data_IF_599053969271
#
_entry.id   IF_599053969271
#
_cell.length_a   1.000
_cell.length_b   1.000
_cell.length_c   1.000
_cell.angle_alpha   90.00
_cell.angle_beta   90.00
_cell.angle_gamma   90.00
#
_symmetry.space_group_name_H-M   'P 1'
#
loop_
_entity.id
_entity.type
_entity.pdbx_description
1 polymer ?
#
# COMPACT_ATOMS: atom_id res chain seq x y z
N UNK A 1 -10.68 7.97 3.32
CA UNK A 1 -11.85 8.10 2.17
C UNK A 1 -12.62 9.18 2.92
N UNK A 2 -12.52 10.22 2.03
CA UNK A 2 -13.79 11.74 2.34
C UNK A 2 -14.92 11.59 2.32
N UNK A 3 -15.45 11.05 3.72
CA UNK A 3 -17.10 11.35 3.65
C UNK A 3 -17.64 12.75 3.68
N UNK A 4 -17.83 13.19 2.51
CA UNK A 4 -18.46 14.70 2.62
C UNK A 4 -19.68 14.57 3.41
N UNK A 5 -20.55 15.86 3.36
CA UNK A 5 -21.15 16.42 4.58
C UNK A 5 -22.90 15.67 4.35
N UNK A 6 -23.20 14.47 3.25
CA UNK A 6 -24.09 13.82 3.38
C UNK A 6 -24.13 12.23 3.19
N UNK A 7 -22.49 11.52 3.85
CA UNK A 7 -22.21 10.35 3.79
C UNK A 7 -22.03 9.89 5.28
N UNK A 8 -22.54 8.71 5.46
CA UNK A 8 -22.57 7.52 6.19
C UNK A 8 -21.61 6.80 6.02
N UNK A 9 -20.33 6.73 7.02
CA UNK A 9 -19.19 5.37 7.69
C UNK A 9 -20.05 4.48 8.37
N UNK A 10 -20.10 2.96 8.12
CA UNK A 10 -20.20 2.08 8.54
C UNK A 10 -19.07 0.94 8.81
N UNK A 11 -18.79 0.95 10.11
CA UNK A 11 -17.71 -0.15 10.47
C UNK A 11 -18.05 -1.57 10.69
N UNK A 12 -17.88 -2.04 9.86
CA UNK A 12 -18.73 -3.87 9.84
C UNK A 12 -17.68 -4.94 10.10
N UNK A 13 -17.49 -5.59 11.00
CA UNK A 13 -16.31 -6.66 11.65
C UNK A 13 -16.32 -7.67 10.74
N UNK A 14 -17.07 -8.31 9.86
CA UNK A 14 -17.44 -9.07 9.09
C UNK A 14 -18.12 -8.93 7.80
N UNK A 15 -17.37 -10.20 6.92
CA UNK A 15 -18.15 -10.02 5.72
C UNK A 15 -19.67 -9.99 6.10
N UNK A 16 -19.83 -11.23 6.36
CA UNK A 16 -20.93 -11.40 6.32
C UNK A 16 -22.33 -10.46 6.79
N UNK A 17 -21.72 -9.72 7.61
CA UNK A 17 -22.73 -8.11 8.20
C UNK A 17 -22.63 -7.45 7.09
N UNK A 18 -21.65 -7.05 6.64
CA UNK A 18 -21.82 -6.41 5.26
C UNK A 18 -22.80 -6.42 4.40
N UNK A 19 -22.29 -7.86 3.40
CA UNK A 19 -23.21 -8.45 2.62
C UNK A 19 -24.88 -8.51 2.94
N UNK A 20 -25.11 -8.73 4.30
CA UNK A 20 -26.71 -8.32 5.15
C UNK A 20 -27.08 -6.71 5.18
N UNK A 21 -26.13 -5.53 5.19
CA UNK A 21 -26.14 -4.50 5.20
C UNK A 21 -26.50 -4.03 3.71
N UNK A 22 -26.20 -4.79 2.62
CA UNK A 22 -25.89 -4.38 0.99
C UNK A 22 -27.16 -4.58 0.39
N UNK A 23 -27.48 -5.82 0.92
CA UNK A 23 -28.93 -6.41 1.06
C UNK A 23 -29.99 -5.92 1.14
N UNK A 24 -29.81 -5.10 2.53
CA UNK A 24 -30.80 -4.01 3.31
C UNK A 24 -31.32 -2.61 2.52
N UNK A 25 -30.34 -2.34 2.58
CA UNK A 25 -29.99 -0.84 1.61
C UNK A 25 -30.71 -1.11 0.28
N UNK A 26 -30.09 -1.70 -0.47
CA UNK A 26 -30.58 -2.32 -1.74
C UNK A 26 -31.88 -3.57 -1.71
N UNK A 27 -32.44 -3.30 -0.81
CA UNK A 27 -34.07 -3.35 -1.01
C UNK A 27 -35.03 -2.98 -0.68
N UNK A 28 -34.43 -1.96 0.62
CA UNK A 28 -35.01 -0.27 0.91
C UNK A 28 -34.67 0.99 0.22
N UNK A 29 -34.03 0.83 -0.10
CA UNK A 29 -33.20 2.46 -0.84
C UNK A 29 -32.89 2.11 -2.28
N UNK A 30 -33.04 1.53 -3.27
CA UNK A 30 -32.50 1.04 -4.41
C UNK A 30 -31.76 2.28 -5.40
N UNK A 31 -32.65 3.27 -5.49
CA UNK A 31 -32.63 4.69 -5.98
C UNK A 31 -31.65 5.90 -5.86
N UNK A 32 -31.92 6.30 -4.31
CA UNK A 32 -30.83 7.15 -3.56
C UNK A 32 -30.09 7.04 -3.15
N UNK A 33 -29.27 6.10 -3.16
CA UNK A 33 -27.86 5.52 -2.18
C UNK A 33 -27.10 4.71 -3.04
N UNK A 34 -25.72 5.42 -3.09
CA UNK A 34 -24.43 4.85 -3.98
C UNK A 34 -23.55 4.11 -2.95
N UNK A 35 -24.46 2.78 -2.73
CA UNK A 35 -23.10 1.87 -1.58
C UNK A 35 -21.69 1.45 -2.25
N UNK A 36 -20.36 2.34 -1.52
CA UNK A 36 -19.31 2.11 -1.94
C UNK A 36 -18.28 1.83 -1.12
N UNK A 37 -17.82 0.63 -1.26
CA UNK A 37 -16.82 -0.05 -0.06
C UNK A 37 -15.24 0.40 -0.37
N UNK A 38 -14.70 1.11 0.54
CA UNK A 38 -13.32 1.84 0.46
C UNK A 38 -12.31 0.45 -0.60
N UNK A 39 -11.68 0.72 -1.36
CA UNK A 39 -11.00 -0.19 -2.17
C UNK A 39 -9.76 0.27 -1.58
N UNK A 40 -9.07 -0.97 -1.24
CA UNK A 40 -7.67 -1.46 -0.78
C UNK A 40 -6.61 -1.02 -1.64
N UNK A 41 -6.30 0.20 -1.78
CA UNK A 41 -5.49 1.18 -2.39
C UNK A 41 -3.76 0.35 -2.29
N UNK A 42 -3.71 -0.44 -3.35
CA UNK A 42 -2.08 -0.40 -3.34
C UNK A 42 -1.08 0.17 -3.03
N UNK A 43 -0.78 0.69 -1.95
CA UNK A 43 0.05 1.93 -1.31
C UNK A 43 1.52 2.00 -2.48
N UNK A 44 2.04 3.28 -2.60
CA UNK A 44 3.13 3.36 -3.32
C UNK A 44 4.16 3.75 -1.92
N UNK A 45 5.31 3.04 -2.31
CA UNK A 45 6.75 3.41 -1.49
C UNK A 45 7.86 3.50 -2.27
N UNK A 46 8.43 4.71 -1.76
CA UNK A 46 9.86 5.02 -2.02
C UNK A 46 11.08 5.08 -1.39
N UNK A 47 11.97 4.32 -2.12
CA UNK A 47 13.05 3.72 -1.61
C UNK A 47 14.12 4.89 -2.20
N UNK A 48 14.33 5.77 -1.51
CA UNK A 48 16.12 7.11 -2.16
C UNK A 48 17.14 6.61 -2.33
N UNK A 49 17.72 7.80 -2.90
CA UNK A 49 19.23 7.60 -3.33
C UNK A 49 19.74 6.17 -3.42
N UNK A 50 18.98 5.36 -4.10
CA UNK A 50 19.28 4.15 -4.50
C UNK A 50 20.49 4.20 -5.64
N UNK A 51 21.93 3.79 -5.39
CA UNK A 51 23.13 3.17 -6.17
C UNK A 51 22.55 2.77 -7.56
N UNK A 52 22.99 3.51 -8.52
CA UNK A 52 23.00 3.07 -10.13
C UNK A 52 23.39 1.74 -10.29
N UNK A 53 24.10 0.96 -9.89
CA UNK A 53 24.40 -0.70 -10.07
C UNK A 53 23.98 -1.44 -9.09
N UNK A 54 22.65 -0.68 -7.85
CA UNK A 54 22.48 -2.07 -7.50
C UNK A 54 20.89 -2.56 -8.36
N UNK A 55 20.81 -3.48 -8.26
CA UNK A 55 20.29 -4.58 -8.67
C UNK A 55 18.48 -5.08 -8.18
N UNK A 56 17.77 -4.12 -8.31
CA UNK A 56 16.63 -3.98 -7.63
C UNK A 56 15.62 -5.18 -7.48
N UNK A 57 15.91 -6.25 -8.41
CA UNK A 57 14.94 -7.87 -7.99
C UNK A 57 15.75 -8.20 -7.08
N UNK A 58 17.23 -8.17 -7.17
CA UNK A 58 17.77 -8.95 -6.10
C UNK A 58 17.55 -8.10 -4.86
N UNK A 59 17.37 -6.54 -4.73
CA UNK A 59 16.73 -6.06 -3.51
C UNK A 59 15.37 -6.40 -3.12
N UNK A 60 14.68 -6.84 -3.95
CA UNK A 60 13.15 -6.84 -3.91
C UNK A 60 12.92 -7.74 -3.05
N UNK A 61 13.78 -8.90 -3.76
CA UNK A 61 13.84 -10.41 -3.44
C UNK A 61 14.41 -10.38 -1.93
N UNK A 62 15.54 -9.96 -2.00
CA UNK A 62 16.01 -9.41 -0.18
C UNK A 62 15.10 -8.87 0.89
N UNK A 63 14.74 -8.22 0.47
CA UNK A 63 13.41 -6.93 0.86
C UNK A 63 12.24 -8.01 1.37
N UNK A 64 11.95 -8.82 0.35
CA UNK A 64 10.92 -10.29 0.80
C UNK A 64 11.12 -11.14 1.84
N UNK A 65 12.93 -11.74 2.03
CA UNK A 65 13.03 -12.86 2.51
C UNK A 65 13.44 -12.23 4.12
N UNK A 66 13.74 -11.31 4.65
CA UNK A 66 14.50 -10.16 5.75
C UNK A 66 13.19 -10.43 6.86
N UNK A 67 11.71 -10.52 6.80
CA UNK A 67 11.01 -10.57 7.79
C UNK A 67 9.95 -11.44 7.48
N UNK A 68 9.97 -12.79 6.89
CA UNK A 68 9.19 -13.71 6.94
C UNK A 68 7.91 -13.09 6.53
N UNK A 69 7.53 -11.77 6.23
CA UNK A 69 6.21 -11.36 5.29
C UNK A 69 6.68 -11.81 3.85
N UNK A 70 5.77 -13.10 3.27
CA UNK A 70 5.46 -13.02 1.46
C UNK A 70 4.92 -11.49 0.99
N UNK A 71 5.49 -10.53 0.87
CA UNK A 71 5.42 -8.89 0.66
C UNK A 71 5.12 -9.10 -0.90
N UNK A 72 3.60 -9.08 -1.43
CA UNK A 72 3.88 -8.62 -3.00
C UNK A 72 4.62 -7.79 -3.56
N UNK A 73 5.76 -6.90 -2.56
CA UNK A 73 6.46 -5.87 -2.94
C UNK A 73 6.43 -6.15 -5.17
N UNK A 74 5.72 -5.32 -5.46
CA UNK A 74 5.97 -5.04 -7.13
C UNK A 74 6.67 -3.54 -7.27
N UNK A 75 8.17 -4.00 -8.22
CA UNK A 75 8.93 -2.67 -8.69
C UNK A 75 7.41 -2.17 -9.53
N UNK A 76 7.60 -0.88 -9.82
CA UNK A 76 7.11 -0.17 -10.67
C UNK A 76 7.55 0.58 -11.68
N UNK A 77 8.73 1.96 -10.74
CA UNK A 77 9.33 2.38 -12.08
C UNK A 77 10.63 2.82 -10.95
N UNK A 78 11.77 3.28 -12.17
CA UNK A 78 12.71 3.87 -11.34
C UNK A 78 13.00 5.38 -11.72
N UNK A 79 13.08 6.55 -11.33
CA UNK A 79 13.49 7.98 -11.33
C UNK A 79 14.85 8.02 -10.85
N UNK A 80 15.35 8.36 -11.53
CA UNK A 80 16.73 8.74 -12.22
C UNK A 80 16.48 10.47 -11.75
N UNK A 81 17.81 10.68 -10.62
CA UNK A 81 17.57 12.05 -10.31
C UNK A 81 19.34 12.93 -9.87
N UNK A 82 19.61 13.99 -9.65
CA UNK A 82 21.12 14.38 -9.93
C UNK A 82 21.88 14.19 -8.68
N UNK A 83 20.91 13.45 -7.48
CA UNK A 83 21.44 12.84 -6.35
C UNK A 83 20.90 11.54 -5.89
N UNK A 84 20.86 10.79 -7.12
CA UNK A 84 20.68 8.98 -7.18
C UNK A 84 19.22 9.11 -7.40
N UNK A 85 19.53 7.39 -7.76
CA UNK A 85 18.24 6.82 -7.98
C UNK A 85 16.88 6.88 -7.15
N UNK A 86 15.75 7.09 -7.37
CA UNK A 86 14.68 6.96 -6.51
C UNK A 86 13.72 5.12 -7.06
N UNK A 87 13.64 4.41 -5.96
CA UNK A 87 12.94 3.52 -6.38
C UNK A 87 11.39 3.31 -6.38
N UNK A 88 10.35 3.38 -6.71
CA UNK A 88 8.83 3.34 -6.74
C UNK A 88 8.85 1.90 -6.72
N UNK A 89 8.19 1.62 -5.27
CA UNK A 89 7.51 0.30 -5.63
C UNK A 89 5.92 0.33 -4.88
N UNK A 90 5.26 -0.67 -5.49
CA UNK A 90 3.77 -0.82 -4.94
C UNK A 90 3.56 -2.60 -4.02
N UNK A 91 3.21 -2.38 -2.82
CA UNK A 91 3.01 -2.87 -1.94
C UNK A 91 1.54 -3.28 -1.41
N UNK A 92 1.66 -4.40 -0.77
CA UNK A 92 0.49 -4.57 -0.31
C UNK A 92 0.14 -3.78 0.93
N UNK A 93 -1.20 -3.31 1.15
CA UNK A 93 -1.08 -2.57 2.29
C UNK A 93 -1.22 -2.48 3.85
N UNK A 94 -0.78 -4.31 4.42
CA UNK A 94 -0.79 -4.57 5.34
C UNK A 94 1.21 -4.89 5.46
N UNK A 95 1.57 -4.91 4.50
CA UNK A 95 3.44 -4.50 4.93
C UNK A 95 3.79 -3.15 5.02
N UNK A 96 2.91 -2.34 3.89
CA UNK A 96 3.11 -1.22 3.84
C UNK A 96 3.26 -0.77 5.28
N UNK A 97 2.48 -0.89 6.23
CA UNK A 97 2.37 -0.08 7.43
C UNK A 97 3.47 -0.49 8.16
N UNK A 98 3.70 -1.90 8.04
CA UNK A 98 4.98 -2.32 9.01
C UNK A 98 6.36 -1.37 8.53
N UNK A 99 6.25 -1.45 7.13
CA UNK A 99 7.74 -0.85 6.22
C UNK A 99 7.62 0.57 6.67
N UNK A 100 6.65 1.47 6.57
CA UNK A 100 6.49 3.01 6.65
C UNK A 100 7.40 3.32 8.41
N UNK A 101 6.61 2.54 8.86
CA UNK A 101 6.86 2.20 10.54
C UNK A 101 8.29 1.90 10.94
N UNK A 102 9.23 1.17 9.97
CA UNK A 102 10.68 1.02 10.37
C UNK A 102 11.07 2.48 9.61
N UNK A 103 10.74 2.64 8.48
CA UNK A 103 11.28 3.60 7.89
C UNK A 103 12.88 4.01 7.31
N UNK A 104 13.29 3.21 7.71
CA UNK A 104 14.73 2.54 7.33
C UNK A 104 14.83 1.23 6.70
N UNK A 105 15.45 0.77 5.96
CA UNK A 105 15.93 -0.45 5.64
C UNK A 105 17.26 -0.98 5.47
N UNK A 106 18.13 -2.22 6.04
CA UNK A 106 19.63 -2.11 5.64
C UNK A 106 19.27 -2.80 4.34
N UNK A 107 20.64 -2.80 3.59
CA UNK A 107 20.69 -3.85 2.66
C UNK A 107 21.81 -4.19 2.06
N UNK A 108 22.71 -5.02 2.35
CA UNK A 108 24.15 -5.13 2.54
C UNK A 108 24.53 -3.83 3.40
N UNK A 109 25.55 -3.52 2.64
CA UNK A 109 26.36 -1.88 3.56
C UNK A 109 25.38 -0.67 3.39
N UNK A 110 24.07 -1.31 2.62
CA UNK A 110 23.43 0.23 2.57
C UNK A 110 22.24 0.49 3.45
N UNK A 111 21.77 1.64 3.90
CA UNK A 111 21.32 2.06 4.62
C UNK A 111 20.21 2.91 4.09
N UNK A 112 19.16 2.42 3.41
CA UNK A 112 17.96 2.88 2.32
C UNK A 112 16.92 3.53 3.36
N UNK A 113 16.06 4.93 3.10
CA UNK A 113 15.27 5.65 3.50
C UNK A 113 14.14 5.43 2.19
N UNK A 114 13.01 4.86 3.38
CA UNK A 114 11.57 4.28 3.12
C UNK A 114 10.45 5.46 3.58
N UNK A 115 9.89 5.88 2.47
CA UNK A 115 9.33 7.35 2.43
C UNK A 115 7.82 6.83 1.70
N UNK A 116 6.44 7.09 2.14
CA UNK A 116 5.12 7.28 1.89
C UNK A 116 5.06 8.05 0.88
N UNK A 117 4.51 8.04 -0.69
CA UNK A 117 4.87 8.57 -2.20
C UNK A 117 3.16 9.18 -2.27
#
# INVERSE_FOLDING_TARGET
>A
MNVNKSGILIECPTEDEIDKLRAEVESNLREEIDIRSPIKVRPKLTIHRVEKDMDIEESIKNLNNEEHKKSDLKHKHIMETNKGNHWILSIDPETFQKVIELGKVNQGWYRLRIQNS
#
